data_IF_826229208651
#
_entry.id   IF_826229208651
#
_cell.length_a   1.000
_cell.length_b   1.000
_cell.length_c   1.000
_cell.angle_alpha   90.00
_cell.angle_beta   90.00
_cell.angle_gamma   90.00
#
_symmetry.space_group_name_H-M   'P 1'
#
loop_
_entity.id
_entity.type
_entity.pdbx_description
1 polymer ?
#
# COMPACT_ATOMS: atom_id res chain seq x y z
N UNK A 1 -62.98 -15.07 -38.08
CA UNK A 1 -61.65 -15.19 -38.55
C UNK A 1 -60.85 -14.01 -37.46
N UNK A 2 -61.48 -13.24 -36.18
CA UNK A 2 -60.95 -12.93 -35.44
C UNK A 2 -60.03 -13.70 -34.29
N UNK A 3 -60.88 -15.26 -33.67
CA UNK A 3 -60.29 -15.95 -32.64
C UNK A 3 -58.75 -16.34 -33.44
N UNK A 4 -58.94 -16.84 -34.27
CA UNK A 4 -57.56 -17.48 -34.93
C UNK A 4 -56.07 -16.91 -34.66
N UNK A 5 -56.67 -15.07 -35.19
CA UNK A 5 -55.55 -14.31 -35.16
C UNK A 5 -55.03 -14.01 -33.76
N UNK A 6 -56.30 -13.56 -32.67
CA UNK A 6 -55.60 -13.72 -31.43
C UNK A 6 -55.38 -14.60 -30.94
N UNK A 7 -55.60 -15.71 -31.32
CA UNK A 7 -54.53 -16.88 -30.53
C UNK A 7 -53.37 -16.94 -30.88
N UNK A 8 -53.15 -16.69 -32.39
CA UNK A 8 -51.71 -16.09 -33.19
C UNK A 8 -50.72 -15.28 -32.40
N UNK A 9 -51.33 -14.14 -31.88
CA UNK A 9 -51.31 -12.68 -31.39
C UNK A 9 -50.51 -13.42 -30.21
N UNK A 10 -51.60 -14.01 -29.48
CA UNK A 10 -50.93 -14.37 -27.57
C UNK A 10 -49.87 -15.16 -27.63
N UNK A 11 -49.76 -16.24 -28.90
CA UNK A 11 -48.34 -16.95 -29.00
C UNK A 11 -47.19 -15.91 -29.24
N UNK A 12 -47.43 -15.27 -30.01
CA UNK A 12 -46.78 -14.03 -30.94
C UNK A 12 -46.05 -13.49 -29.13
N UNK A 13 -46.74 -12.87 -28.63
CA UNK A 13 -46.51 -12.19 -27.25
C UNK A 13 -46.17 -12.59 -26.39
N UNK A 14 -46.43 -14.26 -26.13
CA UNK A 14 -45.42 -15.30 -25.21
C UNK A 14 -43.82 -15.25 -26.21
N UNK A 15 -43.68 -15.21 -26.80
CA UNK A 15 -42.81 -15.92 -27.57
C UNK A 15 -41.76 -14.73 -27.37
N UNK A 16 -42.02 -13.39 -27.60
CA UNK A 16 -41.56 -12.18 -27.35
C UNK A 16 -41.34 -11.61 -26.05
N UNK A 17 -42.48 -11.99 -24.96
CA UNK A 17 -42.05 -11.97 -23.35
C UNK A 17 -41.03 -12.72 -23.12
N UNK A 18 -40.63 -14.10 -23.46
CA UNK A 18 -39.69 -15.42 -23.19
C UNK A 18 -38.57 -15.03 -23.74
N UNK A 19 -38.46 -14.32 -24.87
CA UNK A 19 -37.21 -13.52 -25.38
C UNK A 19 -36.79 -12.62 -24.47
N UNK A 20 -37.30 -11.58 -24.37
CA UNK A 20 -37.17 -10.72 -23.13
C UNK A 20 -36.56 -10.70 -22.19
N UNK A 21 -36.92 -12.00 -21.82
CA UNK A 21 -36.79 -12.34 -20.20
C UNK A 21 -35.77 -13.24 -20.20
N UNK A 22 -35.25 -14.35 -21.36
CA UNK A 22 -33.89 -14.28 -21.61
C UNK A 22 -32.76 -13.63 -22.09
N UNK A 23 -32.71 -12.91 -22.46
CA UNK A 23 -31.97 -11.68 -22.95
C UNK A 23 -31.39 -10.46 -21.33
N UNK A 24 -32.67 -10.43 -21.03
CA UNK A 24 -32.46 -10.05 -19.36
C UNK A 24 -31.94 -11.30 -18.33
N UNK A 25 -31.74 -11.99 -18.38
CA UNK A 25 -30.83 -13.05 -17.51
C UNK A 25 -29.50 -13.45 -18.32
N UNK A 26 -29.42 -13.00 -19.42
CA UNK A 26 -28.04 -13.51 -19.88
C UNK A 26 -27.31 -11.60 -19.52
N UNK A 27 -27.89 -10.40 -19.51
CA UNK A 27 -27.08 -9.64 -18.98
C UNK A 27 -26.72 -9.64 -17.55
N UNK A 28 -27.45 -9.72 -16.90
CA UNK A 28 -27.68 -10.55 -15.56
C UNK A 28 -26.25 -11.63 -15.12
N UNK A 29 -26.34 -12.29 -15.97
CA UNK A 29 -25.65 -13.30 -16.03
C UNK A 29 -23.69 -12.59 -16.46
N UNK A 30 -23.78 -12.14 -17.35
CA UNK A 30 -22.73 -11.30 -17.81
C UNK A 30 -22.21 -10.25 -16.94
N UNK A 31 -23.05 -9.81 -16.22
CA UNK A 31 -22.59 -8.40 -15.41
C UNK A 31 -22.18 -9.35 -13.99
N UNK A 32 -22.59 -10.38 -13.73
CA UNK A 32 -22.29 -10.97 -12.00
C UNK A 32 -20.46 -11.82 -12.48
N UNK A 33 -20.60 -12.01 -14.03
CA UNK A 33 -19.57 -12.94 -14.24
C UNK A 33 -18.36 -11.78 -14.21
N UNK A 34 -18.27 -10.08 -14.86
CA UNK A 34 -17.35 -9.65 -15.19
C UNK A 34 -17.10 -9.04 -13.46
N UNK A 35 -18.34 -8.95 -12.88
CA UNK A 35 -17.79 -8.39 -10.93
C UNK A 35 -17.15 -9.86 -10.45
N UNK A 36 -17.50 -10.93 -11.01
CA UNK A 36 -16.42 -12.22 -10.16
C UNK A 36 -14.95 -11.93 -10.76
N UNK A 37 -14.79 -11.62 -12.07
CA UNK A 37 -13.47 -11.49 -12.87
C UNK A 37 -13.05 -10.44 -12.44
N UNK A 38 -13.05 -9.49 -11.85
CA UNK A 38 -12.72 -8.04 -11.55
C UNK A 38 -12.63 -7.96 -10.21
N UNK A 39 -13.29 -8.67 -9.27
CA UNK A 39 -13.10 -9.01 -7.62
C UNK A 39 -11.49 -8.70 -7.28
N UNK A 40 -10.78 -10.10 -8.09
CA UNK A 40 -9.78 -10.14 -7.72
C UNK A 40 -8.46 -9.33 -7.56
N UNK A 41 -8.72 -8.34 -8.38
CA UNK A 41 -7.60 -7.05 -8.93
C UNK A 41 -6.76 -6.32 -8.08
N UNK A 42 -7.31 -6.24 -6.88
CA UNK A 42 -6.75 -5.40 -5.32
C UNK A 42 -7.09 -6.43 -4.07
N UNK A 43 -6.75 -7.59 -4.24
CA UNK A 43 -6.42 -8.52 -2.64
C UNK A 43 -5.17 -7.74 -2.56
N UNK A 44 -5.40 -7.11 -1.43
CA UNK A 44 -4.29 -6.56 -0.62
C UNK A 44 -4.41 -8.14 0.79
N UNK A 45 -3.27 -8.53 -0.09
CA UNK A 45 -2.98 -9.96 1.17
C UNK A 45 -2.14 -9.67 2.55
N UNK A 46 -2.18 -9.31 3.48
CA UNK A 46 -0.81 -8.98 4.42
C UNK A 46 -1.19 -10.31 5.24
N UNK A 47 0.11 -11.01 4.45
CA UNK A 47 0.77 -12.26 4.72
C UNK A 47 1.62 -12.14 6.02
N UNK A 48 1.20 -12.46 7.38
CA UNK A 48 2.38 -11.99 8.20
C UNK A 48 3.74 -12.78 7.61
N UNK A 49 4.68 -12.11 7.99
CA UNK A 49 5.91 -13.49 7.75
C UNK A 49 5.73 -14.71 8.71
N UNK A 50 6.23 -15.68 8.30
CA UNK A 50 6.44 -17.18 8.59
C UNK A 50 6.99 -16.62 9.51
N UNK A 51 6.99 -17.02 10.86
CA UNK A 51 7.84 -17.01 12.17
C UNK A 51 8.30 -18.67 12.12
N UNK A 52 8.00 -19.80 11.46
CA UNK A 52 8.05 -20.95 11.66
C UNK A 52 9.11 -21.11 10.96
N UNK A 53 9.77 -20.65 9.46
CA UNK A 53 10.54 -20.86 8.86
C UNK A 53 11.03 -19.38 8.94
N UNK A 54 12.39 -19.10 9.82
CA UNK A 54 12.68 -17.89 9.82
C UNK A 54 13.28 -17.21 8.69
N UNK A 55 12.93 -16.00 8.62
CA UNK A 55 12.80 -15.19 7.50
C UNK A 55 14.81 -15.38 6.85
N UNK A 56 13.92 -16.37 5.90
CA UNK A 56 15.41 -16.02 4.63
C UNK A 56 15.22 -14.79 4.12
N UNK A 57 16.75 -14.24 4.26
CA UNK A 57 17.10 -12.93 3.78
C UNK A 57 18.43 -13.49 3.14
N UNK A 58 18.87 -12.59 2.08
CA UNK A 58 20.12 -12.80 1.71
C UNK A 58 20.97 -12.23 2.52
N UNK A 59 22.22 -12.90 2.87
CA UNK A 59 23.06 -11.41 4.08
C UNK A 59 23.83 -10.42 3.75
N UNK A 60 23.86 -10.43 2.51
CA UNK A 60 24.47 -9.32 1.71
C UNK A 60 23.82 -8.22 1.48
N UNK A 61 22.31 -8.27 1.52
CA UNK A 61 20.84 -7.00 1.15
C UNK A 61 20.30 -6.69 2.77
N UNK A 62 20.69 -5.69 2.54
CA UNK A 62 20.04 -4.92 3.78
C UNK A 62 18.58 -4.58 3.55
N UNK A 63 18.23 -5.23 4.61
CA UNK A 63 16.43 -4.68 4.41
C UNK A 63 16.04 -3.06 4.36
N UNK A 64 15.28 -3.00 3.33
CA UNK A 64 15.10 -1.58 3.26
C UNK A 64 14.29 -0.82 4.87
N UNK A 65 13.56 -2.18 5.29
CA UNK A 65 12.58 -1.57 6.69
C UNK A 65 13.58 -1.07 7.55
N UNK A 66 14.92 -1.96 7.48
CA UNK A 66 15.83 -1.83 8.52
C UNK A 66 16.62 -0.49 8.10
N UNK A 67 16.85 0.14 6.83
CA UNK A 67 17.06 1.22 6.67
C UNK A 67 16.76 2.45 7.16
N UNK A 68 14.99 1.98 6.63
CA UNK A 68 14.35 3.36 7.26
C UNK A 68 14.57 3.47 8.85
N UNK A 69 14.20 2.79 9.34
CA UNK A 69 13.95 2.62 10.48
C UNK A 69 15.27 3.11 11.35
N UNK A 70 16.90 2.68 10.76
CA UNK A 70 18.24 3.29 11.52
C UNK A 70 17.72 4.81 11.13
N UNK A 71 17.71 5.23 9.98
CA UNK A 71 17.99 6.88 9.51
C UNK A 71 16.84 7.41 10.43
N UNK A 72 15.51 6.63 10.50
CA UNK A 72 14.33 7.35 11.55
C UNK A 72 14.94 8.06 12.85
N UNK A 73 15.68 6.65 13.46
CA UNK A 73 15.89 6.54 15.01
C UNK A 73 17.30 7.59 15.30
N UNK A 74 18.66 7.63 13.97
CA UNK A 74 19.11 8.25 14.06
C UNK A 74 18.92 9.69 14.08
N UNK A 75 18.22 10.26 13.15
CA UNK A 75 17.95 11.63 12.92
C UNK A 75 17.25 12.05 14.30
N UNK A 76 16.16 11.44 15.02
CA UNK A 76 15.64 11.49 16.40
C UNK A 76 16.18 11.81 17.18
N UNK A 77 17.19 10.78 17.69
CA UNK A 77 18.35 11.25 18.72
C UNK A 77 19.19 11.99 18.27
N UNK A 78 19.37 12.35 17.02
CA UNK A 78 20.38 13.80 16.56
C UNK A 78 20.09 15.70 17.15
N UNK A 79 18.30 15.50 16.91
CA UNK A 79 17.57 16.16 16.95
C UNK A 79 16.72 16.64 18.45
N UNK A 80 17.26 16.00 19.25
CA UNK A 80 16.62 15.32 20.74
C UNK A 80 17.03 16.55 21.54
N UNK A 81 16.77 17.50 21.39
CA UNK A 81 17.37 19.12 22.71
C UNK A 81 16.52 18.97 23.42
N UNK A 82 16.22 18.33 24.90
CA UNK A 82 14.86 18.98 25.66
C UNK A 82 15.38 19.54 26.98
N UNK A 83 16.99 20.24 26.68
CA UNK A 83 17.63 21.48 27.77
C UNK A 83 17.46 22.60 26.88
N UNK A 84 18.80 22.59 26.29
CA UNK A 84 19.18 23.20 25.72
C UNK A 84 19.86 22.91 24.05
N UNK A 85 19.93 23.17 23.02
CA UNK A 85 19.96 23.06 21.66
C UNK A 85 21.55 23.17 21.60
N UNK A 86 21.96 24.45 22.09
CA UNK A 86 23.29 25.12 22.11
C UNK A 86 24.35 23.86 22.99
N UNK A 87 23.62 22.79 23.64
CA UNK A 87 24.39 21.81 24.38
C UNK A 87 24.37 20.63 24.07
N UNK A 88 23.32 20.43 23.64
CA UNK A 88 22.74 18.81 23.61
C UNK A 88 23.23 18.38 22.17
N UNK A 89 22.61 19.70 21.22
CA UNK A 89 23.27 19.36 19.89
C UNK A 89 24.51 18.43 19.46
N UNK A 90 25.64 19.36 20.00
CA UNK A 90 26.67 18.76 19.95
C UNK A 90 27.37 17.43 21.06
N UNK A 91 26.80 17.32 22.02
CA UNK A 91 26.59 16.20 22.74
C UNK A 91 26.05 15.27 21.85
N UNK A 92 25.03 15.63 21.45
CA UNK A 92 24.02 14.65 20.24
C UNK A 92 25.11 14.02 19.35
N UNK A 93 25.55 14.79 18.64
CA UNK A 93 26.33 14.70 17.63
C UNK A 93 27.92 13.72 17.95
N UNK A 94 28.58 14.03 19.13
CA UNK A 94 29.55 12.99 19.95
C UNK A 94 29.05 11.81 20.10
N UNK A 95 27.63 11.73 20.66
CA UNK A 95 27.29 10.11 21.00
C UNK A 95 27.11 8.85 19.92
N UNK A 96 26.62 10.15 18.80
CA UNK A 96 26.36 9.65 17.13
C UNK A 96 27.27 9.26 16.44
N UNK A 97 28.05 9.82 16.87
CA UNK A 97 29.66 8.96 16.02
C UNK A 97 29.93 8.10 15.40
N UNK A 98 29.48 7.20 16.17
CA UNK A 98 29.66 5.74 15.32
C UNK A 98 28.92 5.42 14.44
N UNK A 99 27.97 6.29 14.31
CA UNK A 99 26.93 5.70 13.43
C UNK A 99 26.95 6.54 12.26
N UNK A 100 27.66 7.76 11.97
CA UNK A 100 27.88 8.74 10.83
C UNK A 100 29.37 8.22 10.63
N UNK A 101 29.12 8.71 8.89
CA UNK A 101 29.80 8.84 8.04
C UNK A 101 31.14 9.59 8.03
N UNK A 102 32.06 9.95 7.92
CA UNK A 102 33.14 11.35 8.35
C UNK A 102 32.68 12.38 7.74
N UNK A 103 31.87 12.71 6.49
CA UNK A 103 31.16 13.40 5.98
C UNK A 103 30.29 14.03 6.69
N UNK A 104 29.25 13.18 6.86
CA UNK A 104 28.25 13.57 7.61
C UNK A 104 28.61 14.29 9.27
N UNK A 105 29.20 13.85 9.77
CA UNK A 105 29.81 14.20 11.13
C UNK A 105 30.73 15.84 10.77
N UNK A 106 31.41 15.71 10.19
CA UNK A 106 31.81 17.42 9.35
C UNK A 106 30.92 18.13 8.83
N UNK A 107 29.95 17.77 8.16
CA UNK A 107 28.35 18.58 8.23
C UNK A 107 27.94 18.93 9.60
N UNK A 108 27.78 17.85 10.25
CA UNK A 108 27.02 18.34 11.58
C UNK A 108 27.54 19.20 12.56
N UNK A 109 29.04 19.09 12.71
CA UNK A 109 30.34 19.88 13.64
C UNK A 109 29.81 21.13 13.07
N UNK A 110 30.00 21.36 11.19
CA UNK A 110 29.95 23.03 10.74
C UNK A 110 28.52 23.44 10.92
N UNK A 111 27.46 22.83 10.58
CA UNK A 111 25.89 23.47 10.92
C UNK A 111 26.03 23.43 12.69
N UNK A 112 26.82 22.75 13.54
CA UNK A 112 26.66 23.44 15.55
C UNK A 112 27.72 25.02 15.13
N UNK A 113 28.65 24.91 14.21
CA UNK A 113 29.44 26.38 14.41
C UNK A 113 28.88 27.35 14.17
N UNK A 114 27.91 27.03 12.58
CA UNK A 114 26.93 28.13 12.04
C UNK A 114 25.58 28.70 12.73
N UNK A 115 25.36 27.67 13.72
CA UNK A 115 24.03 27.68 15.13
C UNK A 115 24.43 28.72 15.56
N UNK A 116 25.77 29.21 16.07
CA UNK A 116 26.21 29.71 17.14
C UNK A 116 26.99 31.54 17.46
N UNK A 117 26.58 31.28 15.69
CA UNK A 117 27.05 32.88 15.64
C UNK A 117 25.96 33.93 14.63
#
# INVERSE_FOLDING_TARGET
MSRFRNALSERDNHILTLRITCVALGVLAAFSMAGWMLAPRDLTVHVPPDLRSGSTQKWWEVPSSTVYSFGFYIFQQLNAWPKNGDSDYPARIAQMSPYLTPGCLDFLNKDVKLRRT
#
